data_IF_312507966802
#
_entry.id   IF_312507966802
#
_cell.length_a   1.000
_cell.length_b   1.000
_cell.length_c   1.000
_cell.angle_alpha   90.00
_cell.angle_beta   90.00
_cell.angle_gamma   90.00
#
_symmetry.space_group_name_H-M   'P 1'
#
loop_
_entity.id
_entity.type
_entity.pdbx_description
1 polymer ?
#
# COMPACT_ATOMS: atom_id res chain seq x y z
N UNK A 1 50.94 -3.45 -66.76
CA UNK A 1 50.73 -4.31 -65.85
C UNK A 1 51.08 -3.18 -64.76
N UNK A 2 50.53 -3.24 -63.64
CA UNK A 2 50.61 -3.15 -62.05
C UNK A 2 51.03 -1.64 -61.99
N UNK A 3 50.45 -0.56 -61.09
CA UNK A 3 49.99 -0.45 -59.97
C UNK A 3 49.41 0.65 -59.85
N UNK A 4 48.31 0.78 -59.15
CA UNK A 4 47.49 1.98 -58.90
C UNK A 4 47.69 1.72 -56.95
N UNK A 5 48.45 3.07 -56.22
CA UNK A 5 48.21 2.98 -55.56
C UNK A 5 47.06 4.02 -54.94
N UNK A 6 45.88 3.39 -54.31
CA UNK A 6 44.88 4.39 -53.62
C UNK A 6 44.86 4.31 -52.51
N UNK A 7 45.20 5.46 -52.07
CA UNK A 7 45.22 5.40 -49.95
C UNK A 7 44.23 5.43 -49.32
N UNK A 8 44.98 4.05 -48.59
CA UNK A 8 43.95 4.08 -47.33
C UNK A 8 44.05 4.98 -46.01
N UNK A 9 44.32 6.06 -46.05
CA UNK A 9 43.82 7.53 -45.63
C UNK A 9 42.44 8.26 -46.03
N UNK A 10 41.62 7.16 -46.43
CA UNK A 10 40.08 8.19 -46.54
C UNK A 10 38.93 7.28 -45.97
N UNK A 11 38.98 6.60 -44.76
CA UNK A 11 38.55 5.49 -44.11
C UNK A 11 38.40 5.78 -42.65
N UNK A 12 39.11 6.78 -42.22
CA UNK A 12 39.28 7.24 -40.74
C UNK A 12 38.85 8.28 -40.32
N UNK A 13 38.30 8.78 -41.17
CA UNK A 13 37.60 10.71 -40.38
C UNK A 13 35.98 10.73 -40.56
N UNK A 14 34.95 9.85 -40.79
CA UNK A 14 33.74 9.28 -40.45
C UNK A 14 33.31 8.84 -39.31
N UNK A 15 33.79 8.68 -38.14
CA UNK A 15 33.35 8.30 -37.17
C UNK A 15 33.39 9.20 -35.48
N UNK A 16 33.17 10.68 -35.91
CA UNK A 16 33.92 11.56 -34.93
C UNK A 16 32.55 12.85 -35.20
N UNK A 17 31.69 12.71 -36.23
CA UNK A 17 30.56 13.76 -35.86
C UNK A 17 29.33 13.48 -35.62
N UNK A 18 28.54 12.19 -35.01
CA UNK A 18 27.48 11.78 -34.40
C UNK A 18 27.21 12.54 -33.08
N UNK A 19 28.39 12.37 -32.10
CA UNK A 19 28.34 12.95 -31.20
C UNK A 19 28.16 13.98 -30.39
N UNK A 20 27.57 15.35 -31.37
CA UNK A 20 27.16 16.21 -30.97
C UNK A 20 26.51 17.40 -31.18
N UNK A 21 25.12 16.53 -31.02
CA UNK A 21 23.72 17.71 -31.08
C UNK A 21 22.80 16.91 -30.91
N UNK A 22 22.87 16.43 -29.47
CA UNK A 22 21.85 16.26 -28.40
C UNK A 22 21.32 17.14 -27.47
N UNK A 23 21.72 17.97 -27.69
CA UNK A 23 21.56 19.61 -26.39
C UNK A 23 19.85 19.85 -26.43
N UNK A 24 19.19 19.27 -25.36
CA UNK A 24 17.87 19.95 -25.14
C UNK A 24 17.53 19.47 -23.29
N UNK A 25 18.24 20.22 -22.67
CA UNK A 25 17.12 20.21 -21.20
C UNK A 25 15.69 19.47 -20.81
N UNK A 26 16.00 18.49 -19.71
CA UNK A 26 15.04 18.51 -18.74
C UNK A 26 16.11 18.53 -17.43
N UNK A 27 15.14 19.20 -16.23
CA UNK A 27 16.08 19.26 -14.30
C UNK A 27 16.49 18.24 -14.70
N UNK A 28 17.53 17.96 -13.55
CA UNK A 28 18.59 17.27 -12.61
C UNK A 28 17.14 17.99 -11.50
N UNK A 29 15.89 17.01 -11.09
CA UNK A 29 15.51 16.76 -10.08
C UNK A 29 15.84 15.31 -10.07
N UNK A 30 17.21 15.46 -8.93
CA UNK A 30 17.89 14.37 -8.52
C UNK A 30 17.25 13.05 -8.64
N UNK A 31 17.43 12.19 -9.05
CA UNK A 31 16.98 10.58 -8.55
C UNK A 31 18.01 10.30 -7.80
N UNK A 32 17.80 10.51 -6.23
CA UNK A 32 17.84 9.88 -5.39
C UNK A 32 17.66 8.47 -5.38
N UNK A 33 18.57 7.58 -5.52
CA UNK A 33 19.69 5.97 -5.63
C UNK A 33 18.41 5.17 -5.21
N UNK A 34 17.97 4.57 -7.12
CA UNK A 34 17.11 3.45 -6.80
C UNK A 34 17.61 1.88 -6.22
N UNK A 35 18.81 2.15 -5.41
CA UNK A 35 19.42 0.85 -4.96
C UNK A 35 19.21 1.05 -3.32
N UNK A 36 17.66 0.10 -3.32
CA UNK A 36 17.71 -0.27 -2.12
C UNK A 36 16.12 -0.29 -1.16
N UNK A 37 15.33 1.01 -2.10
CA UNK A 37 14.16 1.47 -1.85
C UNK A 37 13.06 0.33 -1.99
N UNK A 38 12.81 -0.22 -0.59
CA UNK A 38 11.05 -0.97 -0.89
C UNK A 38 9.95 -1.17 -2.14
N UNK A 39 10.53 -2.74 -2.65
CA UNK A 39 9.49 -3.03 -3.92
C UNK A 39 8.04 -3.34 -3.81
N UNK A 40 7.11 -3.04 -4.61
CA UNK A 40 5.64 -3.38 -4.07
C UNK A 40 5.11 -4.94 -3.75
N UNK A 41 6.42 -5.81 -4.60
CA UNK A 41 5.87 -7.18 -4.04
C UNK A 41 6.51 -7.76 -2.59
N UNK A 42 7.14 -6.55 -1.66
CA UNK A 42 7.25 -7.01 -0.40
C UNK A 42 6.51 -6.02 0.66
N UNK A 43 5.55 -5.48 -0.16
CA UNK A 43 4.40 -4.37 0.89
C UNK A 43 3.44 -5.47 1.78
N UNK A 44 3.47 -6.52 1.18
CA UNK A 44 2.54 -7.65 2.30
C UNK A 44 3.44 -8.02 3.59
N UNK A 45 4.53 -8.51 2.87
CA UNK A 45 5.65 -8.45 4.22
C UNK A 45 5.55 -7.34 4.76
N UNK A 46 6.07 -6.56 5.06
CA UNK A 46 6.21 -5.12 5.97
C UNK A 46 5.05 -4.76 6.32
N UNK A 47 3.66 -4.65 5.37
CA UNK A 47 2.48 -4.62 6.08
C UNK A 47 2.30 -5.31 7.73
N UNK A 48 2.79 -6.78 6.84
CA UNK A 48 2.47 -7.55 8.49
C UNK A 48 3.33 -7.40 9.87
N UNK A 49 4.18 -7.40 9.32
CA UNK A 49 5.56 -6.82 10.39
C UNK A 49 5.35 -5.85 11.16
N UNK A 50 4.84 -4.43 10.48
CA UNK A 50 4.46 -3.50 10.90
C UNK A 50 3.27 -3.64 12.02
N UNK A 51 2.29 -4.62 11.03
CA UNK A 51 1.09 -4.96 12.80
C UNK A 51 1.33 -5.49 14.07
N UNK A 52 2.25 -6.44 13.75
CA UNK A 52 3.15 -7.51 14.60
C UNK A 52 4.29 -6.63 15.65
N UNK A 53 4.64 -5.14 15.44
CA UNK A 53 5.43 -4.29 15.80
C UNK A 53 4.36 -3.33 16.72
N UNK A 54 3.24 -2.93 16.17
CA UNK A 54 2.29 -2.46 17.01
C UNK A 54 1.84 -3.03 17.69
N UNK A 55 1.43 -4.80 17.92
CA UNK A 55 1.11 -5.49 18.70
C UNK A 55 2.04 -5.47 19.87
N UNK A 56 3.05 -4.91 19.97
CA UNK A 56 3.80 -5.47 21.02
C UNK A 56 3.61 -3.85 21.73
N UNK A 57 3.22 -2.80 21.12
CA UNK A 57 3.33 -1.42 21.30
C UNK A 57 1.71 -1.19 22.08
N UNK A 58 0.88 -2.12 22.11
CA UNK A 58 -0.31 -2.13 22.51
C UNK A 58 -0.59 -1.36 23.92
N UNK A 59 0.24 -1.92 24.64
CA UNK A 59 0.03 -0.94 26.39
C UNK A 59 -0.19 0.79 25.85
N UNK A 60 0.92 0.94 25.18
CA UNK A 60 1.49 2.38 24.79
C UNK A 60 0.57 3.14 23.67
N UNK A 61 -0.23 2.61 23.38
CA UNK A 61 -1.76 2.17 22.62
C UNK A 61 -2.74 2.21 23.51
N UNK A 62 -3.02 3.15 24.62
CA UNK A 62 -3.80 3.21 25.71
C UNK A 62 -4.85 3.31 25.13
N UNK A 63 -6.05 1.94 25.21
CA UNK A 63 -6.96 1.45 25.04
C UNK A 63 -7.40 1.18 26.50
N UNK A 64 -7.68 2.16 26.98
CA UNK A 64 -8.18 2.11 28.87
C UNK A 64 -9.73 1.83 28.76
N UNK A 65 -9.86 0.67 29.07
CA UNK A 65 -11.13 -0.03 29.15
C UNK A 65 -11.84 0.57 30.66
N UNK A 66 -11.67 1.76 31.16
CA UNK A 66 -12.42 2.04 32.38
C UNK A 66 -12.80 3.36 32.22
N UNK A 67 -14.22 3.60 31.92
CA UNK A 67 -14.87 4.93 31.83
C UNK A 67 -14.64 5.60 30.85
N UNK A 68 -14.36 5.57 29.55
CA UNK A 68 -14.51 6.41 28.21
C UNK A 68 -13.28 6.37 27.63
N UNK A 69 -13.26 5.07 26.80
CA UNK A 69 -11.60 5.04 25.86
C UNK A 69 -11.83 5.78 24.73
N UNK A 70 -10.37 6.97 24.84
CA UNK A 70 -10.20 7.54 23.43
C UNK A 70 -9.97 6.90 22.48
N UNK A 71 -10.58 6.47 21.11
CA UNK A 71 -9.69 5.69 20.16
C UNK A 71 -8.60 6.40 19.56
N UNK A 72 -7.23 5.95 19.57
CA UNK A 72 -6.17 6.73 18.60
C UNK A 72 -6.58 7.15 17.52
N UNK A 73 -6.05 7.92 17.43
CA UNK A 73 -6.54 8.90 15.99
C UNK A 73 -5.46 8.42 14.70
N UNK A 74 -5.90 8.40 13.62
CA UNK A 74 -5.16 7.63 12.47
C UNK A 74 -3.50 8.33 12.10
N UNK A 75 -3.64 9.73 13.22
CA UNK A 75 -1.95 10.39 12.88
C UNK A 75 -1.08 9.54 13.89
N UNK A 76 -1.83 9.21 15.29
CA UNK A 76 -1.43 8.54 16.44
C UNK A 76 -0.53 7.19 16.33
N UNK A 77 -1.36 6.48 15.60
CA UNK A 77 -1.32 4.76 14.78
C UNK A 77 -0.38 5.05 13.93
N UNK A 78 -0.03 5.72 12.63
CA UNK A 78 0.80 6.32 11.89
C UNK A 78 1.76 7.01 12.22
N UNK A 79 2.57 7.60 13.59
CA UNK A 79 3.07 8.27 13.91
C UNK A 79 4.17 7.14 14.71
N UNK A 80 3.54 5.95 15.90
CA UNK A 80 3.93 4.77 15.94
C UNK A 80 4.82 3.62 15.35
N UNK A 81 3.78 3.91 14.19
CA UNK A 81 3.95 2.80 12.73
C UNK A 81 5.67 3.03 12.44
N UNK A 82 5.66 4.83 12.08
CA UNK A 82 7.11 5.25 11.79
C UNK A 82 8.08 5.10 12.79
N UNK A 83 8.00 5.45 13.80
CA UNK A 83 9.29 4.85 15.12
C UNK A 83 9.55 3.14 15.10
N UNK A 84 8.52 2.36 15.08
CA UNK A 84 8.34 1.79 15.08
C UNK A 84 9.45 1.01 13.91
N UNK A 85 9.04 0.84 12.44
CA UNK A 85 9.51 0.43 11.33
C UNK A 85 10.77 1.21 11.07
N UNK A 86 11.48 2.27 11.12
CA UNK A 86 12.29 2.81 11.36
C UNK A 86 13.50 2.36 12.03
N UNK A 87 12.70 1.89 13.52
CA UNK A 87 14.06 1.57 14.76
C UNK A 87 13.86 -0.53 14.31
N UNK A 88 12.79 -0.69 13.07
CA UNK A 88 13.46 -2.84 12.76
C UNK A 88 14.52 -2.54 11.84
N UNK A 89 14.10 -1.43 10.62
CA UNK A 89 14.65 -1.83 9.46
C UNK A 89 14.92 0.01 9.28
N UNK A 90 16.07 0.44 9.62
CA UNK A 90 16.59 2.09 8.64
C UNK A 90 16.92 1.94 7.81
N UNK A 91 17.48 1.03 7.19
CA UNK A 91 18.25 0.98 5.74
C UNK A 91 17.18 0.96 4.57
N UNK A 92 15.93 0.48 5.24
CA UNK A 92 14.31 0.55 4.22
C UNK A 92 13.78 1.83 4.72
N UNK A 93 13.37 2.26 5.67
CA UNK A 93 12.49 2.92 6.46
C UNK A 93 13.55 3.97 6.81
N UNK A 94 13.49 5.09 5.85
CA UNK A 94 14.19 6.44 6.19
C UNK A 94 12.84 7.35 6.77
N UNK A 95 13.18 7.85 8.32
CA UNK A 95 12.25 8.87 8.93
C UNK A 95 12.18 9.79 7.86
N UNK A 96 12.97 10.83 7.59
CA UNK A 96 12.97 11.99 6.81
C UNK A 96 11.85 11.54 5.17
N UNK A 97 13.06 10.50 4.35
CA UNK A 97 12.07 10.39 2.86
C UNK A 97 10.35 10.03 3.46
N UNK A 98 10.27 9.22 4.85
CA UNK A 98 8.76 8.71 4.96
C UNK A 98 7.86 10.05 5.37
N UNK A 99 8.79 11.18 5.96
CA UNK A 99 7.43 12.11 6.90
C UNK A 99 7.35 12.94 5.20
N UNK A 100 8.48 12.85 4.07
CA UNK A 100 8.18 13.79 3.28
C UNK A 100 6.76 12.97 2.13
N UNK A 101 7.18 11.82 2.37
CA UNK A 101 6.42 11.09 1.35
C UNK A 101 4.93 11.48 1.81
N UNK A 102 4.50 10.85 3.51
CA UNK A 102 3.16 11.31 3.96
C UNK A 102 2.87 12.80 3.90
N UNK A 103 3.74 14.01 4.05
CA UNK A 103 3.27 15.58 3.91
C UNK A 103 2.51 15.36 2.12
N UNK A 104 3.08 14.74 1.34
CA UNK A 104 2.25 14.77 0.07
C UNK A 104 1.57 14.34 -0.36
N UNK A 105 1.34 12.89 0.49
CA UNK A 105 -0.07 12.36 0.35
C UNK A 105 -0.89 12.90 1.49
N UNK A 106 -0.54 13.73 2.20
CA UNK A 106 -1.62 14.39 3.25
C UNK A 106 -2.71 15.96 2.61
N UNK A 107 -1.72 16.09 1.14
CA UNK A 107 -1.96 17.28 0.78
C UNK A 107 -2.79 16.87 -0.17
N UNK A 108 -3.39 15.47 -0.44
CA UNK A 108 -4.52 15.29 -1.30
C UNK A 108 -5.42 15.35 -1.35
N UNK A 109 -6.52 15.79 -2.29
CA UNK A 109 -7.67 15.98 -2.09
C UNK A 109 -8.64 15.41 -1.34
N UNK A 110 -9.14 14.95 -0.57
CA UNK A 110 -9.47 14.14 0.53
C UNK A 110 -9.13 13.31 1.54
N UNK A 111 -7.77 13.47 1.75
CA UNK A 111 -6.64 13.02 2.82
C UNK A 111 -7.66 13.16 3.92
N UNK A 112 -8.22 14.29 4.58
CA UNK A 112 -8.66 14.10 5.88
C UNK A 112 -10.19 13.48 5.83
N UNK A 113 -10.62 13.70 4.98
CA UNK A 113 -11.98 12.61 4.68
C UNK A 113 -11.30 10.72 5.05
N UNK A 114 -10.12 10.82 4.12
CA UNK A 114 -9.65 9.25 4.12
C UNK A 114 -9.18 9.26 5.37
N UNK A 115 -8.79 9.67 6.30
CA UNK A 115 -7.89 9.85 7.47
C UNK A 115 -9.24 9.87 8.51
N UNK A 116 -10.09 10.45 8.31
CA UNK A 116 -11.02 10.61 9.53
C UNK A 116 -11.84 8.92 9.69
N UNK A 117 -11.35 8.18 10.90
CA UNK A 117 -11.40 7.33 11.60
C UNK A 117 -12.61 7.47 12.80
N UNK A 118 -13.85 6.74 12.83
CA UNK A 118 -15.45 7.51 13.33
C UNK A 118 -16.33 7.28 12.58
N UNK A 119 -16.64 7.24 11.77
CA UNK A 119 -17.53 7.86 10.98
C UNK A 119 -18.29 6.92 9.82
N UNK A 120 -16.72 5.91 8.85
CA UNK A 120 -16.76 5.34 8.09
C UNK A 120 -16.29 3.62 8.51
N UNK A 121 -17.11 2.68 8.03
CA UNK A 121 -16.65 1.46 7.72
C UNK A 121 -15.32 1.36 6.53
N UNK A 122 -14.71 0.26 7.30
CA UNK A 122 -13.82 0.16 6.22
C UNK A 122 -14.04 -0.48 5.10
N UNK A 123 -15.01 -0.77 4.43
CA UNK A 123 -15.93 -0.68 2.99
C UNK A 123 -15.53 0.11 2.00
N UNK A 124 -16.45 1.27 3.09
CA UNK A 124 -17.15 2.68 2.91
C UNK A 124 -15.72 3.53 2.21
N UNK A 125 -14.43 3.88 3.14
CA UNK A 125 -13.03 3.95 2.64
C UNK A 125 -12.79 3.59 1.80
N UNK A 126 -12.72 2.14 1.23
CA UNK A 126 -12.00 1.82 -0.32
C UNK A 126 -13.12 2.19 -1.43
N UNK A 127 -14.25 2.54 -1.42
CA UNK A 127 -14.93 3.34 -1.95
C UNK A 127 -14.49 4.72 -2.48
N UNK A 128 -14.34 5.44 -1.67
CA UNK A 128 -14.10 6.66 -1.42
C UNK A 128 -12.43 7.07 -1.69
N UNK A 129 -11.61 5.71 -1.57
CA UNK A 129 -9.82 5.99 -2.30
C UNK A 129 -10.02 5.74 -3.83
N UNK A 130 -11.21 4.56 -4.13
CA UNK A 130 -10.90 4.30 -5.08
C UNK A 130 -11.32 5.77 -6.34
N UNK A 131 -12.43 6.63 -5.56
CA UNK A 131 -12.86 8.00 -6.15
C UNK A 131 -11.89 8.89 -6.26
N UNK A 132 -11.13 8.79 -5.29
CA UNK A 132 -9.87 9.76 -4.99
C UNK A 132 -8.96 9.58 -6.24
N UNK A 133 -8.31 8.26 -6.45
CA UNK A 133 -7.64 7.82 -7.67
C UNK A 133 -7.82 7.64 -8.86
N UNK A 134 -9.51 7.97 -9.18
CA UNK A 134 -10.27 8.16 -10.27
C UNK A 134 -10.25 9.68 -10.58
N UNK A 135 -10.20 10.65 -9.57
CA UNK A 135 -10.73 11.82 -10.10
C UNK A 135 -9.14 12.04 -10.09
N UNK A 136 -7.90 11.83 -9.37
CA UNK A 136 -6.89 12.31 -9.80
C UNK A 136 -6.11 11.80 -10.84
N UNK A 137 -6.93 11.13 -11.67
CA UNK A 137 -6.32 10.36 -13.19
C UNK A 137 -5.58 9.45 -12.55
N UNK A 138 -5.02 8.91 -11.35
CA UNK A 138 -4.05 7.59 -10.96
C UNK A 138 -3.96 6.36 -11.46
N UNK A 139 -5.55 5.88 -11.79
CA UNK A 139 -5.86 4.64 -12.21
C UNK A 139 -6.64 4.83 -13.60
N UNK A 140 -6.69 3.53 -14.06
CA UNK A 140 -7.86 3.63 -15.14
C UNK A 140 -9.14 3.30 -14.74
N UNK A 141 -10.43 3.49 -15.90
CA UNK A 141 -11.38 3.41 -15.64
C UNK A 141 -11.48 1.70 -15.75
N UNK A 142 -10.59 1.06 -15.89
CA UNK A 142 -10.51 -0.51 -16.20
C UNK A 142 -10.33 -1.17 -14.79
N UNK A 143 -9.49 -0.45 -14.02
CA UNK A 143 -8.81 -1.04 -12.64
C UNK A 143 -9.68 -0.11 -11.79
N UNK A 144 -10.49 0.77 -12.04
CA UNK A 144 -11.52 1.20 -11.19
C UNK A 144 -12.91 0.17 -11.27
N UNK A 145 -13.03 -0.23 -12.06
CA UNK A 145 -14.34 -1.25 -12.47
C UNK A 145 -13.80 -2.86 -11.87
N UNK A 146 -12.64 -3.23 -11.89
CA UNK A 146 -12.01 -4.17 -11.35
C UNK A 146 -12.12 -4.15 -9.77
N UNK A 147 -11.49 -2.95 -8.98
CA UNK A 147 -11.83 -2.55 -7.65
C UNK A 147 -13.43 -2.50 -7.26
N UNK A 148 -14.08 -1.74 -7.74
CA UNK A 148 -15.62 -1.96 -7.53
C UNK A 148 -15.97 -3.27 -7.37
N UNK A 149 -16.13 -3.68 -8.29
CA UNK A 149 -16.31 -5.44 -8.27
C UNK A 149 -15.81 -6.26 -7.25
N UNK A 150 -15.02 -5.94 -7.19
CA UNK A 150 -13.94 -6.76 -5.33
C UNK A 150 -14.93 -6.31 -4.26
N UNK A 151 -14.91 -4.62 -4.17
CA UNK A 151 -15.72 -3.80 -3.34
C UNK A 151 -17.23 -4.66 -3.11
N UNK A 152 -17.81 -4.70 -4.04
CA UNK A 152 -19.16 -5.03 -4.27
C UNK A 152 -19.76 -6.82 -3.78
N UNK A 153 -18.56 -7.46 -3.92
CA UNK A 153 -18.10 -8.83 -3.49
C UNK A 153 -18.15 -8.89 -2.13
N UNK A 154 -16.94 -8.12 -1.32
CA UNK A 154 -17.16 -7.65 -0.08
C UNK A 154 -18.37 -7.43 0.80
N UNK A 155 -18.94 -6.38 0.14
CA UNK A 155 -20.86 -6.26 0.73
C UNK A 155 -21.88 -6.70 0.75
N UNK A 156 -21.40 -7.51 -0.31
CA UNK A 156 -22.18 -8.50 -0.66
C UNK A 156 -22.22 -9.84 0.10
N UNK A 157 -21.36 -9.86 1.38
CA UNK A 157 -21.15 -11.28 1.66
C UNK A 157 -20.45 -12.28 0.77
N UNK A 158 -20.11 -12.08 -0.19
CA UNK A 158 -19.50 -13.42 -1.07
C UNK A 158 -18.51 -14.08 -0.17
N UNK A 159 -18.69 -15.35 -0.42
CA UNK A 159 -17.29 -16.29 -0.03
C UNK A 159 -15.90 -15.50 -0.66
N UNK A 160 -15.51 -15.43 0.71
CA UNK A 160 -13.77 -14.87 0.44
C UNK A 160 -12.75 -15.96 -0.71
N UNK A 161 -13.28 -16.92 -0.77
CA UNK A 161 -12.40 -17.73 -1.93
C UNK A 161 -12.89 -16.84 -3.01
N UNK A 162 -14.22 -16.86 -3.10
CA UNK A 162 -14.55 -16.50 -4.71
C UNK A 162 -14.05 -14.97 -4.44
N UNK A 163 -13.66 -14.01 -3.34
CA UNK A 163 -12.70 -12.70 -3.64
C UNK A 163 -11.34 -12.59 -3.83
N UNK A 164 -10.92 -13.80 -3.29
CA UNK A 164 -9.83 -13.88 -3.53
C UNK A 164 -8.94 -14.36 -5.36
N UNK A 165 -10.28 -15.22 -5.74
CA UNK A 165 -9.88 -15.53 -7.29
C UNK A 165 -10.43 -14.04 -7.60
N UNK A 166 -11.08 -13.21 -7.72
CA UNK A 166 -11.10 -11.63 -8.20
C UNK A 166 -10.18 -10.52 -8.32
N UNK A 167 -9.13 -10.66 -6.85
CA UNK A 167 -8.10 -10.37 -6.22
C UNK A 167 -7.11 -10.62 -7.19
N UNK A 168 -6.68 -12.10 -7.29
CA UNK A 168 -5.45 -12.75 -7.82
C UNK A 168 -5.71 -12.44 -9.34
N UNK A 169 -6.91 -12.69 -9.88
CA UNK A 169 -6.97 -11.83 -11.53
C UNK A 169 -6.42 -10.24 -11.47
N UNK A 170 -6.57 -9.67 -11.17
CA UNK A 170 -5.72 -8.38 -10.78
C UNK A 170 -4.41 -8.48 -11.52
N UNK A 171 -4.04 -9.44 -10.88
CA UNK A 171 -2.27 -9.52 -10.82
C UNK A 171 -1.55 -10.12 -12.37
N UNK A 172 -2.78 -10.73 -13.12
CA UNK A 172 -3.01 -11.51 -14.27
C UNK A 172 -3.65 -10.61 -15.62
N UNK A 173 -4.30 -9.86 -14.87
CA UNK A 173 -5.29 -9.04 -15.96
C UNK A 173 -3.60 -7.57 -16.43
N UNK A 174 -4.16 -7.68 -18.34
CA UNK A 174 -3.13 -6.83 -18.36
C UNK A 174 -3.13 -5.24 -18.44
N UNK A 175 -2.88 -4.44 -17.34
CA UNK A 175 -3.19 -3.12 -16.94
C UNK A 175 -1.91 -2.59 -17.64
N UNK A 176 -2.08 -0.89 -17.48
CA UNK A 176 -0.84 -0.45 -17.93
C UNK A 176 0.24 -0.25 -16.82
N UNK A 177 1.48 0.19 -17.02
CA UNK A 177 2.30 0.14 -15.80
C UNK A 177 1.74 1.12 -14.90
N UNK A 178 1.35 2.15 -15.09
CA UNK A 178 0.51 3.24 -14.21
C UNK A 178 -0.52 2.24 -13.31
N UNK A 179 -1.10 1.61 -13.64
CA UNK A 179 -2.24 0.88 -13.06
C UNK A 179 -1.69 -0.47 -12.55
N UNK A 180 -0.71 -1.43 -13.14
CA UNK A 180 0.03 -2.30 -12.34
C UNK A 180 0.73 -1.78 -10.94
N UNK A 181 1.10 -1.05 -10.68
CA UNK A 181 1.52 -0.60 -9.31
C UNK A 181 0.69 -0.53 -8.11
N UNK A 182 -0.48 -0.11 -8.69
CA UNK A 182 -1.77 0.00 -7.67
C UNK A 182 -2.72 -1.55 -7.68
N UNK A 183 -2.87 -2.16 -8.44
CA UNK A 183 -3.30 -3.47 -8.68
C UNK A 183 -2.45 -4.82 -8.06
N UNK A 184 -0.70 -4.84 -8.12
CA UNK A 184 -0.13 -4.90 -7.67
C UNK A 184 0.37 -5.01 -5.54
N UNK A 185 -0.34 -3.83 -5.62
CA UNK A 185 0.06 -3.44 -3.66
C UNK A 185 -1.37 -3.67 -3.43
N UNK A 186 -2.45 -3.42 -4.00
CA UNK A 186 -3.87 -4.12 -3.57
C UNK A 186 -3.71 -5.87 -3.15
N UNK A 187 -3.68 -6.51 -4.55
CA UNK A 187 -3.32 -7.59 -4.63
C UNK A 187 -2.66 -8.39 -3.16
N UNK A 188 -0.98 -8.24 -3.23
CA UNK A 188 -0.48 -8.40 -2.38
C UNK A 188 -0.39 -8.15 -0.91
N UNK A 189 -1.32 -6.86 -0.43
CA UNK A 189 -1.83 -6.71 0.94
C UNK A 189 -2.48 -7.43 1.40
N UNK A 190 -3.90 -7.47 0.18
CA UNK A 190 -5.14 -8.12 0.46
C UNK A 190 -4.30 -9.64 0.62
N UNK A 191 -3.73 -10.06 -0.27
CA UNK A 191 -3.35 -12.01 -0.06
C UNK A 191 -2.58 -12.05 1.15
N UNK A 192 -1.73 -10.85 1.98
CA UNK A 192 -0.70 -11.24 2.80
C UNK A 192 -1.77 -11.04 4.02
N UNK A 193 -2.76 -9.97 4.34
CA UNK A 193 -3.69 -10.02 4.96
C UNK A 193 -4.51 -10.75 5.02
N UNK A 194 -5.13 -11.37 4.16
CA UNK A 194 -5.87 -12.91 4.53
C UNK A 194 -4.94 -14.04 5.23
N UNK A 195 -3.76 -14.05 4.52
CA UNK A 195 -2.99 -14.72 5.51
C UNK A 195 -2.89 -14.85 6.68
N UNK A 196 -2.63 -13.05 6.90
CA UNK A 196 -2.33 -12.74 8.29
C UNK A 196 -3.49 -12.80 9.43
N UNK A 197 -4.64 -12.53 8.80
CA UNK A 197 -5.77 -12.90 9.71
C UNK A 197 -6.73 -14.14 9.82
N UNK A 198 -6.43 -14.74 8.71
CA UNK A 198 -6.89 -16.26 8.40
C UNK A 198 -5.92 -17.26 9.40
N UNK A 199 -4.87 -17.33 9.50
CA UNK A 199 -3.44 -18.09 9.81
C UNK A 199 -3.45 -17.68 11.24
N UNK A 200 -3.47 -17.08 11.97
CA UNK A 200 -3.05 -16.40 13.44
C UNK A 200 -3.69 -17.35 14.10
N UNK A 201 -4.25 -18.55 14.25
CA UNK A 201 -4.29 -19.82 15.24
C UNK A 201 -3.04 -19.87 15.90
N UNK A 202 -1.67 -19.11 15.98
CA UNK A 202 -0.67 -19.00 16.36
C UNK A 202 0.32 -17.49 16.30
N UNK A 203 -0.23 -16.52 17.12
CA UNK A 203 0.33 -15.37 16.92
C UNK A 203 1.46 -15.55 18.52
N UNK A 204 2.13 -15.28 18.82
CA UNK A 204 3.75 -15.64 19.85
C UNK A 204 2.98 -14.41 20.59
N UNK A 205 2.90 -13.44 20.16
CA UNK A 205 3.05 -12.53 20.99
C UNK A 205 1.90 -11.34 21.43
N UNK A 206 0.49 -11.99 22.21
CA UNK A 206 0.14 -11.68 22.87
C UNK A 206 -0.85 -10.63 22.23
N UNK A 207 -1.33 -10.19 21.29
CA UNK A 207 -2.48 -9.58 20.21
C UNK A 207 -3.48 -10.60 20.37
N UNK A 208 -4.46 -10.25 21.60
CA UNK A 208 -5.52 -10.51 21.96
C UNK A 208 -6.76 -9.60 21.12
N UNK A 209 -6.24 -9.17 19.82
CA UNK A 209 -7.22 -9.15 18.94
C UNK A 209 -8.09 -10.28 18.78
N UNK A 210 -9.30 -9.87 19.51
CA UNK A 210 -10.39 -11.29 19.76
C UNK A 210 -10.43 -11.91 18.38
N UNK A 211 -10.20 -13.26 18.64
CA UNK A 211 -10.36 -13.76 17.45
C UNK A 211 -11.80 -14.28 17.18
N UNK A 212 -11.95 -13.36 16.19
CA UNK A 212 -13.29 -13.59 15.75
C UNK A 212 -13.43 -14.88 15.28
N UNK A 213 -14.19 -15.99 15.91
CA UNK A 213 -14.35 -17.03 15.92
C UNK A 213 -15.15 -17.43 14.14
N UNK A 214 -14.14 -18.67 13.52
CA UNK A 214 -14.92 -19.16 12.62
C UNK A 214 -15.27 -18.48 11.27
N UNK A 215 -15.78 -18.99 10.60
CA UNK A 215 -16.79 -18.59 9.70
C UNK A 215 -18.20 -18.41 9.57
N UNK A 216 -18.50 -17.31 11.27
CA UNK A 216 -19.48 -16.89 11.20
C UNK A 216 -19.89 -15.87 10.50
N UNK A 217 -20.78 -15.14 10.31
CA UNK A 217 -21.99 -13.92 9.73
C UNK A 217 -21.10 -12.85 10.02
N UNK A 218 -20.22 -12.73 10.89
CA UNK A 218 -19.41 -11.48 11.07
C UNK A 218 -18.78 -10.37 10.60
N UNK A 219 -18.25 -10.90 9.32
CA UNK A 219 -17.84 -10.05 8.29
C UNK A 219 -16.77 -9.47 8.47
N UNK A 220 -15.62 -9.47 9.37
CA UNK A 220 -15.03 -8.70 10.24
C UNK A 220 -13.74 -8.39 9.87
N UNK A 221 -13.39 -10.15 9.29
CA UNK A 221 -11.64 -9.68 8.86
C UNK A 221 -11.93 -9.63 7.80
N UNK A 222 -13.07 -10.14 6.58
CA UNK A 222 -13.10 -9.03 5.25
C UNK A 222 -13.32 -7.67 5.18
N UNK A 223 -13.48 -6.86 6.32
CA UNK A 223 -13.95 -5.66 6.61
C UNK A 223 -12.12 -5.03 6.86
N UNK A 224 -11.61 -6.16 7.79
CA UNK A 224 -9.93 -5.38 7.80
C UNK A 224 -9.47 -6.04 6.94
N UNK A 225 -9.25 -6.89 6.35
CA UNK A 225 -8.25 -7.54 4.90
C UNK A 225 -8.56 -6.08 3.65
N UNK A 226 -10.38 -5.81 3.69
CA UNK A 226 -10.13 -4.63 2.72
C UNK A 226 -9.96 -3.16 2.69
N UNK A 227 -9.83 -3.41 4.48
CA UNK A 227 -9.14 -1.95 4.69
C UNK A 227 -7.66 -1.79 4.56
N UNK A 228 -7.12 -3.28 4.57
CA UNK A 228 -5.36 -3.25 4.52
C UNK A 228 -5.19 -3.07 3.04
N UNK A 229 -5.66 -3.28 2.12
CA UNK A 229 -5.40 -3.38 1.12
C UNK A 229 -6.18 -2.15 0.45
N UNK A 230 -6.79 -1.55 0.96
CA UNK A 230 -7.28 0.37 0.78
C UNK A 230 -6.71 1.14 1.44
N UNK A 231 -6.18 1.05 2.58
CA UNK A 231 -4.56 1.73 3.07
C UNK A 231 -3.78 1.37 2.16
N UNK A 232 -3.53 0.38 1.42
CA UNK A 232 -2.02 0.02 0.23
C UNK A 232 -2.18 0.33 -0.76
N UNK A 233 -3.62 0.77 -1.66
CA UNK A 233 -3.56 1.66 -2.48
C UNK A 233 -3.46 3.41 -2.40
N UNK A 234 -4.35 3.58 -1.39
CA UNK A 234 -3.69 5.34 -0.95
C UNK A 234 -2.66 5.47 -0.89
N UNK A 235 -1.64 4.67 0.20
CA UNK A 235 -0.17 4.94 0.05
C UNK A 235 0.37 5.08 -1.74
N UNK A 236 0.03 3.75 -1.75
CA UNK A 236 0.80 3.96 -3.49
C UNK A 236 0.94 5.12 -3.92
N UNK A 237 0.10 6.54 -3.98
CA UNK A 237 -0.11 7.45 -4.66
C UNK A 237 1.52 7.81 -4.23
N UNK A 238 2.09 7.94 -3.21
CA UNK A 238 3.06 8.45 -3.16
C UNK A 238 5.29 6.99 -2.97
N UNK A 239 4.05 5.87 -2.66
CA UNK A 239 5.18 5.06 -2.78
C UNK A 239 4.37 3.72 -1.84
N UNK A 240 5.55 2.81 -2.08
CA UNK A 240 5.73 1.54 -1.35
C UNK A 240 5.84 1.25 0.07
N UNK A 241 6.23 2.84 0.77
CA UNK A 241 7.16 2.82 1.91
C UNK A 241 5.28 3.67 3.04
N UNK A 242 4.96 4.60 2.14
CA UNK A 242 3.78 4.90 2.36
C UNK A 242 2.71 3.77 1.90
N UNK A 243 2.05 3.66 1.47
CA UNK A 243 1.43 1.99 0.67
C UNK A 243 1.64 1.01 2.41
N UNK A 244 2.68 0.22 3.00
CA UNK A 244 3.03 0.01 4.18
C UNK A 244 2.22 0.53 5.21
N UNK A 245 2.76 1.99 5.34
CA UNK A 245 2.09 2.78 6.91
C UNK A 245 0.65 3.18 6.90
N UNK A 246 -0.05 3.44 5.59
CA UNK A 246 -1.42 3.30 5.45
C UNK A 246 -2.18 2.06 5.63
N UNK A 247 -1.87 0.96 4.55
CA UNK A 247 -2.30 -0.45 5.00
C UNK A 247 -2.27 -0.99 6.24
N UNK A 248 -1.17 -0.52 7.32
CA UNK A 248 -0.97 -1.22 8.69
C UNK A 248 -1.80 -0.01 9.77
N UNK A 249 -1.92 1.41 9.47
CA UNK A 249 -2.98 1.78 10.31
C UNK A 249 -4.37 2.15 9.85
N UNK A 250 -4.66 1.25 8.74
CA UNK A 250 -5.91 1.23 8.65
C UNK A 250 -6.55 -0.18 8.86
N UNK A 251 -5.61 -1.03 8.98
CA UNK A 251 -5.59 -2.24 9.59
C UNK A 251 -6.28 -2.56 10.75
N UNK A 252 -4.97 -1.68 11.89
CA UNK A 252 -5.18 -1.36 13.18
C UNK A 252 -6.68 -0.84 13.47
N UNK A 253 -6.93 0.23 12.76
CA UNK A 253 -8.20 1.37 13.16
C UNK A 253 -9.25 0.03 12.98
N UNK A 254 -8.89 -0.43 11.70
CA UNK A 254 -10.26 -1.25 11.68
C UNK A 254 -10.53 -2.51 12.47
N UNK A 255 -9.64 -2.99 13.21
CA UNK A 255 -9.62 -3.81 14.26
C UNK A 255 -10.05 -3.61 15.67
N UNK A 256 -9.94 -2.40 15.98
CA UNK A 256 -9.81 -1.86 16.99
C UNK A 256 -11.32 -1.01 16.83
N UNK A 257 -12.14 -0.87 16.02
CA UNK A 257 -12.85 0.24 15.71
C UNK A 257 -14.38 -1.30 16.12
N UNK A 258 -15.88 -0.82 16.25
CA UNK A 258 -16.87 -1.46 16.12
C UNK A 258 -17.73 -1.81 14.94
N UNK A 259 -17.49 -3.17 14.43
CA UNK A 259 -18.41 -3.84 14.17
C UNK A 259 -18.02 -4.98 14.90
N UNK A 260 -17.01 -5.32 15.26
CA UNK A 260 -16.40 -6.63 15.57
C UNK A 260 -16.65 -6.96 17.06
N UNK A 261 -17.49 -6.61 17.65
CA UNK A 261 -17.77 -7.23 19.50
C UNK A 261 -18.90 -7.84 18.77
N UNK A 262 -19.19 -9.29 19.55
CA UNK A 262 -20.83 -10.12 19.40
C UNK A 262 -21.32 -9.26 20.03
N UNK A 263 -22.33 -9.24 19.69
CA UNK A 263 -23.69 -8.66 20.12
C UNK A 263 -23.97 -9.33 21.74
N UNK A 264 -23.69 -8.11 22.38
CA UNK A 264 -23.56 -9.04 24.23
C UNK A 264 -25.33 -9.40 24.13
#
# INVERSE_FOLDING_TARGET
MKKVFFSAAMLLALAIVWASCQKNTTNPSAQASDAGKLKTADIGMWHNTALDLLAQQQSTLKVNSTGGSVQPTFNEVREKLIVSLVKENPEIFNEGEIRKSLKALDATKNAATIHAWGKMDGLDKLSSIIETLKDRNDISQQLVNALEDIHKQTKSGVDVETILVSVNKLTTTNFSEKDRKFADAFAVVYNSSYNYWSASAKSANGLKINKVAEPGPSGCNQVIIAADAAGALYGMITGPISSVLEAAAFSFLASINPPCEPAS
#
